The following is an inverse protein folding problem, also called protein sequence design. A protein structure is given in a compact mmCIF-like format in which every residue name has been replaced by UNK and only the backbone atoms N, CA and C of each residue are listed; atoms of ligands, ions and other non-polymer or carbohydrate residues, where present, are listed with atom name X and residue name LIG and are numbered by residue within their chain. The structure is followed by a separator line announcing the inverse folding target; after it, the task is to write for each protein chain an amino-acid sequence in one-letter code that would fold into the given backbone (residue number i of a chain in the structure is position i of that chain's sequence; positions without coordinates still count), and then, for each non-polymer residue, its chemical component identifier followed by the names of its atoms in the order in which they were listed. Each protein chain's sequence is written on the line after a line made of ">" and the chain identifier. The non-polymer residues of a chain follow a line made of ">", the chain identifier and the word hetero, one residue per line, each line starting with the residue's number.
data_IF_881823620796
#
_entry.id   IF_881823620796
#
_cell.length_a   1.000
_cell.length_b   1.000
_cell.length_c   1.000
_cell.angle_alpha   90.00
_cell.angle_beta   90.00
_cell.angle_gamma   90.00
#
_symmetry.space_group_name_H-M   'P 1'
#
loop_
_entity.id
_entity.type
_entity.pdbx_description
1 polymer ?
#
# COMPACT_ATOMS: atom_id res chain seq x y z
N UNK A 1 1.05 6.04 17.92
CA UNK A 1 1.33 6.23 16.31
C UNK A 1 1.64 4.77 15.90
N UNK A 2 1.81 3.73 16.70
CA UNK A 2 1.74 2.09 15.76
C UNK A 2 0.43 1.48 16.00
N UNK A 3 -0.79 2.10 16.47
CA UNK A 3 -2.22 2.09 16.08
C UNK A 3 -2.90 3.50 15.45
N UNK A 4 -4.17 2.85 15.16
CA UNK A 4 -5.53 4.00 14.97
C UNK A 4 -6.39 4.30 16.19
N UNK A 5 -5.55 3.84 17.04
CA UNK A 5 -5.96 4.71 18.70
C UNK A 5 -6.33 3.14 19.64
N UNK A 6 -5.35 3.51 20.84
CA UNK A 6 -5.79 2.33 21.75
C UNK A 6 -6.89 2.24 23.06
N UNK A 7 -7.43 1.54 22.33
CA UNK A 7 -8.52 1.11 23.88
C UNK A 7 -8.23 0.69 25.38
N UNK A 8 -8.76 0.83 25.91
CA UNK A 8 -8.56 0.74 27.76
C UNK A 8 -8.11 -0.98 27.90
N UNK A 9 -8.93 -1.71 27.14
CA UNK A 9 -8.11 -3.32 27.65
C UNK A 9 -6.64 -3.01 26.63
N UNK A 10 -6.38 -2.76 25.28
CA UNK A 10 -5.33 -2.95 25.42
C UNK A 10 -3.88 -2.56 25.79
N UNK A 11 -4.52 -1.27 26.23
CA UNK A 11 -3.57 -0.50 27.37
C UNK A 11 -3.68 -1.54 28.20
N UNK A 12 -4.25 -1.79 28.88
CA UNK A 12 -3.95 -2.98 29.99
C UNK A 12 -3.03 -4.45 30.05
N UNK A 13 -3.54 -4.60 28.98
CA UNK A 13 -2.70 -5.77 27.94
C UNK A 13 -1.54 -5.61 28.15
N UNK A 14 -0.86 -4.36 27.84
CA UNK A 14 0.28 -3.53 27.12
C UNK A 14 1.02 -3.80 28.31
N UNK A 15 -0.06 -2.97 29.61
CA UNK A 15 0.69 -2.90 31.15
C UNK A 15 1.58 -4.22 31.78
N UNK A 16 0.60 -5.32 31.32
CA UNK A 16 0.69 -7.00 31.89
C UNK A 16 1.77 -7.73 31.19
N UNK A 17 2.13 -6.63 30.01
CA UNK A 17 3.63 -7.31 29.21
C UNK A 17 4.65 -7.29 30.14
N UNK A 18 4.74 -6.35 30.68
CA UNK A 18 6.15 -5.84 30.97
C UNK A 18 5.84 -4.16 31.23
N UNK A 19 7.58 -4.04 32.00
CA UNK A 19 7.94 -2.94 31.67
C UNK A 19 7.90 -1.70 30.79
N UNK A 20 8.19 -0.81 30.41
CA UNK A 20 8.03 0.10 29.12
C UNK A 20 8.52 -0.30 28.28
N UNK A 21 9.94 -0.78 28.00
CA UNK A 21 10.93 -1.58 27.46
C UNK A 21 10.44 -2.99 27.31
N UNK A 22 10.20 -3.75 28.11
CA UNK A 22 10.22 -5.29 27.76
C UNK A 22 8.55 -5.42 27.28
N UNK A 23 7.60 -4.85 27.59
CA UNK A 23 6.45 -4.71 27.67
C UNK A 23 5.82 -4.22 25.92
N UNK A 24 6.86 -2.92 25.65
CA UNK A 24 6.48 -2.33 24.05
C UNK A 24 7.33 -3.71 23.26
N UNK A 25 8.44 -4.27 23.51
CA UNK A 25 9.64 -5.06 22.39
C UNK A 25 8.34 -6.69 22.68
N UNK A 26 7.70 -7.33 23.43
CA UNK A 26 6.51 -8.00 23.77
C UNK A 26 5.70 -7.78 22.70
N UNK A 27 4.96 -6.35 22.22
CA UNK A 27 3.41 -6.39 22.16
C UNK A 27 4.31 -6.16 20.64
N UNK A 28 6.01 -5.67 20.25
CA UNK A 28 5.83 -5.83 18.99
C UNK A 28 6.06 -6.62 18.17
N UNK A 29 6.84 -7.87 18.96
CA UNK A 29 6.68 -9.06 18.46
C UNK A 29 5.16 -9.85 18.09
N UNK A 30 4.44 -9.48 18.90
CA UNK A 30 2.94 -10.17 18.99
C UNK A 30 2.87 -9.88 17.83
N UNK A 31 2.88 -8.65 17.27
CA UNK A 31 1.95 -7.56 16.17
C UNK A 31 2.71 -8.29 14.71
N UNK A 32 4.25 -8.43 14.97
CA UNK A 32 5.00 -8.79 13.53
C UNK A 32 4.12 -10.28 13.28
N UNK A 33 3.72 -11.42 13.99
CA UNK A 33 3.35 -12.48 14.39
C UNK A 33 2.12 -12.68 13.93
N UNK A 34 0.88 -11.38 14.20
CA UNK A 34 -0.31 -11.23 13.31
C UNK A 34 -0.27 -11.42 11.57
N UNK A 35 -1.17 -12.49 11.59
CA UNK A 35 -1.65 -12.35 10.11
C UNK A 35 -2.02 -11.45 9.57
N UNK A 36 -2.23 -10.77 8.05
CA UNK A 36 -2.44 -9.64 7.45
C UNK A 36 -4.28 -9.88 7.37
N UNK A 37 -4.61 -8.92 8.07
CA UNK A 37 -6.55 -8.60 7.86
C UNK A 37 -6.79 -8.05 6.82
N UNK A 38 -7.00 -8.91 5.46
CA UNK A 38 -7.51 -8.71 3.96
C UNK A 38 -8.80 -8.47 3.97
N UNK A 39 -8.77 -7.60 2.84
CA UNK A 39 -10.31 -7.39 2.04
C UNK A 39 -10.75 -7.88 1.28
N UNK A 40 -9.57 -8.53 -0.07
CA UNK A 40 -10.28 -9.24 -0.72
C UNK A 40 -11.01 -9.89 -0.82
N UNK A 41 -11.24 -11.02 0.23
CA UNK A 41 -12.10 -12.43 0.75
C UNK A 41 -13.82 -12.11 0.56
N UNK A 42 -13.79 -10.67 1.37
CA UNK A 42 -14.58 -10.06 2.18
C UNK A 42 -15.50 -9.11 0.92
N UNK A 43 -14.76 -8.68 -0.16
CA UNK A 43 -15.52 -8.19 -1.49
C UNK A 43 -15.74 -9.11 -2.37
N UNK A 44 -14.92 -10.41 -2.59
CA UNK A 44 -15.79 -10.98 -3.46
C UNK A 44 -16.81 -12.02 -3.14
N UNK A 45 -16.73 -12.14 -1.75
CA UNK A 45 -18.30 -12.63 -1.24
C UNK A 45 -19.01 -11.27 -1.18
N UNK A 46 -19.08 -10.65 -1.00
CA UNK A 46 -20.40 -9.10 -1.31
C UNK A 46 -20.36 -9.62 -2.91
N UNK A 47 -19.92 -9.65 -3.83
CA UNK A 47 -19.82 -9.50 -4.96
C UNK A 47 -20.58 -10.74 -5.69
N UNK A 48 -20.17 -11.72 -5.16
CA UNK A 48 -21.14 -13.17 -5.69
C UNK A 48 -22.82 -13.07 -5.16
N UNK A 49 -23.06 -11.83 -4.10
CA UNK A 49 -24.20 -12.08 -3.33
C UNK A 49 -25.13 -10.90 -4.58
N UNK A 50 -24.51 -10.54 -5.27
CA UNK A 50 -25.11 -9.14 -6.27
C UNK A 50 -25.76 -9.99 -7.29
N UNK A 51 -27.22 -9.34 -7.51
CA UNK A 51 -28.07 -9.60 -8.14
C UNK A 51 -27.95 -8.71 -9.55
N UNK A 52 -27.27 -7.92 -9.71
CA UNK A 52 -26.97 -7.11 -11.02
C UNK A 52 -25.37 -6.00 -10.66
N UNK A 53 -24.58 -6.41 -10.88
CA UNK A 53 -22.65 -6.47 -10.66
C UNK A 53 -22.97 -5.39 -11.41
N UNK A 54 -23.29 -4.98 -12.48
CA UNK A 54 -22.84 -3.69 -12.96
C UNK A 54 -23.35 -2.91 -12.56
N UNK A 55 -24.24 -2.78 -12.16
CA UNK A 55 -25.04 -1.40 -11.63
C UNK A 55 -24.50 -0.77 -10.06
N UNK A 56 -24.07 -2.46 -9.25
CA UNK A 56 -23.42 -2.31 -8.02
C UNK A 56 -22.26 -1.66 -7.37
N UNK A 57 -20.88 -1.98 -8.76
CA UNK A 57 -19.72 -1.04 -8.80
C UNK A 57 -19.35 0.04 -7.42
N UNK A 58 -20.21 0.88 -7.48
CA UNK A 58 -19.99 1.77 -6.29
C UNK A 58 -20.63 1.22 -5.20
N UNK A 59 -21.36 0.70 -4.92
CA UNK A 59 -21.89 -0.34 -3.43
C UNK A 59 -20.25 -0.79 -2.72
N UNK A 60 -19.61 -1.64 -3.91
CA UNK A 60 -18.73 -2.16 -3.38
C UNK A 60 -17.02 -1.59 -3.17
N UNK A 61 -16.95 -0.41 -4.06
CA UNK A 61 -16.00 0.50 -3.01
C UNK A 61 -16.66 1.07 -2.07
N UNK A 62 -17.93 1.22 -1.30
CA UNK A 62 -18.06 1.80 0.19
C UNK A 62 -18.12 0.41 0.73
N UNK A 63 -18.38 -1.04 0.69
CA UNK A 63 -17.90 -1.61 1.55
C UNK A 63 -16.48 -2.04 1.30
N UNK A 64 -15.31 -1.87 0.54
CA UNK A 64 -14.16 -1.68 0.38
C UNK A 64 -13.77 -0.75 1.78
N UNK A 65 -13.79 0.57 1.55
CA UNK A 65 -13.80 1.25 2.51
C UNK A 65 -14.33 1.00 3.64
N UNK A 66 -15.15 0.46 4.13
CA UNK A 66 -16.08 -0.26 5.30
C UNK A 66 -14.93 -1.06 5.91
N UNK A 67 -14.17 -1.77 5.08
CA UNK A 67 -14.15 -3.38 5.57
C UNK A 67 -12.26 -2.33 5.78
N UNK A 68 -11.60 -1.67 5.33
CA UNK A 68 -10.32 -1.15 5.43
C UNK A 68 -10.67 -0.29 7.23
N UNK A 69 -11.97 0.39 7.72
CA UNK A 69 -12.11 0.81 8.04
C UNK A 69 -11.92 -0.11 9.42
N UNK A 70 -12.99 -0.95 9.42
CA UNK A 70 -12.94 -2.31 10.55
C UNK A 70 -12.04 -2.61 10.93
N UNK A 71 -10.92 -3.20 9.76
CA UNK A 71 -9.46 -3.69 9.88
C UNK A 71 -8.98 -2.66 10.61
N UNK A 72 -8.97 -1.67 9.74
CA UNK A 72 -7.91 -0.35 10.63
C UNK A 72 -8.19 -0.31 12.61
N UNK A 73 -9.25 -0.45 12.56
CA UNK A 73 -9.55 0.05 14.24
C UNK A 73 -9.84 -1.16 15.05
N UNK A 74 -10.19 -2.11 14.58
CA UNK A 74 -10.92 -3.61 15.39
C UNK A 74 -9.55 -4.51 14.83
N UNK A 75 -9.04 -4.56 13.98
CA UNK A 75 -7.82 -5.78 13.26
C UNK A 75 -6.84 -5.85 14.43
N UNK A 76 -6.56 -7.30 14.75
CA UNK A 76 -5.75 -8.02 15.93
C UNK A 76 -4.13 -7.40 14.92
N UNK A 77 -4.25 -7.00 14.07
CA UNK A 77 -2.91 -6.83 13.28
C UNK A 77 -2.75 -5.38 13.20
N UNK A 78 -2.67 -4.37 14.22
CA UNK A 78 -2.52 -3.06 13.95
C UNK A 78 -1.43 -2.52 13.90
N UNK A 79 -0.38 -2.83 13.89
CA UNK A 79 1.07 -2.67 13.55
C UNK A 79 1.24 -2.62 12.18
N UNK A 80 0.54 -3.59 11.78
CA UNK A 80 0.69 -3.92 9.61
C UNK A 80 -0.59 -3.02 9.39
N UNK A 81 -1.25 -3.05 9.75
CA UNK A 81 -2.14 -1.93 8.81
C UNK A 81 -2.12 -0.35 9.14
N UNK A 82 -1.17 -0.23 10.28
CA UNK A 82 -0.50 1.46 10.53
C UNK A 82 0.42 1.24 9.21
N UNK A 83 1.41 0.30 8.94
CA UNK A 83 2.31 0.36 8.22
C UNK A 83 1.94 0.25 6.55
N UNK A 84 1.13 -0.71 6.48
CA UNK A 84 0.30 -0.46 4.81
C UNK A 84 -0.50 0.57 4.88
N UNK A 85 -1.00 1.60 5.49
CA UNK A 85 -1.47 2.73 5.38
C UNK A 85 -0.31 3.71 4.57
N UNK A 86 0.94 3.79 5.65
CA UNK A 86 1.99 4.58 5.44
C UNK A 86 2.61 4.02 3.78
N UNK A 87 2.70 3.08 3.79
CA UNK A 87 3.11 2.47 2.75
C UNK A 87 1.88 2.85 1.41
N UNK A 88 0.92 3.08 1.52
CA UNK A 88 0.03 3.11 0.82
C UNK A 88 -0.28 4.75 0.25
N UNK A 89 0.49 5.45 1.04
CA UNK A 89 0.96 7.18 0.63
C UNK A 89 2.25 7.07 0.06
N UNK A 90 3.19 5.78 -0.01
CA UNK A 90 4.13 6.01 -0.70
C UNK A 90 3.84 5.34 -2.09
N UNK A 91 3.21 4.22 -2.01
CA UNK A 91 3.19 3.32 -3.51
C UNK A 91 1.76 3.46 -4.00
N UNK A 92 1.57 4.62 -4.17
CA UNK A 92 0.50 5.08 -4.73
C UNK A 92 -0.72 4.37 -5.67
N UNK A 93 -2.03 4.28 -5.06
CA UNK A 93 -3.18 4.18 -6.36
C UNK A 93 -4.09 4.87 -6.13
N UNK A 94 -5.17 5.64 -6.84
CA UNK A 94 -5.76 6.13 -6.14
C UNK A 94 -7.09 5.74 -6.70
N UNK A 95 -8.39 5.72 -5.69
CA UNK A 95 -9.93 4.84 -6.56
C UNK A 95 -10.12 6.29 -7.48
N UNK A 96 -10.16 7.33 -7.50
CA UNK A 96 -10.15 8.55 -8.38
C UNK A 96 -9.87 8.55 -10.11
N UNK A 97 -9.40 7.34 -10.28
CA UNK A 97 -8.92 7.22 -11.51
C UNK A 97 -10.15 5.72 -12.34
N UNK A 98 -9.64 5.40 -13.21
CA UNK A 98 -9.84 4.24 -13.58
C UNK A 98 -10.39 3.31 -12.97
N UNK A 99 -9.36 3.26 -12.14
CA UNK A 99 -9.50 1.91 -11.12
C UNK A 99 -10.78 2.30 -10.00
N UNK A 100 -11.65 3.44 -10.49
CA UNK A 100 -12.91 3.65 -9.68
C UNK A 100 -14.13 2.03 -9.81
N UNK A 101 -13.99 1.64 -11.06
CA UNK A 101 -14.47 0.49 -11.69
C UNK A 101 -13.82 -0.52 -11.52
N UNK A 102 -13.14 -0.99 -10.51
CA UNK A 102 -11.97 -2.03 -10.34
C UNK A 102 -12.38 -2.22 -8.70
N UNK A 103 -13.05 -2.33 -7.98
CA UNK A 103 -13.34 -2.66 -6.53
C UNK A 103 -12.06 -3.74 -6.10
N UNK A 104 -12.02 -4.92 -7.03
CA UNK A 104 -10.90 -6.26 -6.76
C UNK A 104 -9.84 -5.62 -6.65
N UNK A 105 -9.49 -4.78 -7.96
CA UNK A 105 -7.71 -4.14 -7.73
C UNK A 105 -7.52 -3.48 -6.58
N UNK A 106 -7.98 -2.39 -6.46
CA UNK A 106 -7.82 -2.15 -5.25
C UNK A 106 -8.03 -2.67 -3.94
N UNK A 107 -8.92 -3.41 -3.61
CA UNK A 107 -8.47 -4.20 -2.39
C UNK A 107 -7.53 -5.11 -2.47
N UNK A 108 -7.39 -5.86 -3.71
CA UNK A 108 -5.70 -6.87 -3.32
C UNK A 108 -4.53 -5.79 -3.43
N UNK A 109 -4.81 -4.56 -3.81
CA UNK A 109 -3.83 -3.70 -4.41
C UNK A 109 -3.50 -3.53 -2.42
N UNK A 110 -4.49 -2.91 -1.85
CA UNK A 110 -4.30 -2.74 -0.48
C UNK A 110 -3.22 -4.17 0.36
N UNK A 111 -4.18 -5.18 -0.09
CA UNK A 111 -3.44 -6.43 0.63
C UNK A 111 -2.90 -7.08 0.47
N UNK A 112 -1.65 -6.37 -0.55
CA UNK A 112 -0.69 -6.76 -1.00
C UNK A 112 0.28 -5.82 0.34
N UNK A 113 0.07 -4.87 0.19
CA UNK A 113 0.96 -3.51 1.01
C UNK A 113 0.84 -4.38 2.28
N UNK A 114 -0.47 -5.10 2.99
CA UNK A 114 -0.33 -5.39 4.02
C UNK A 114 0.00 -6.72 3.90
N UNK A 115 0.08 -6.90 3.20
CA UNK A 115 0.97 -8.44 3.19
C UNK A 115 2.50 -8.69 3.61
N UNK A 116 3.27 -7.17 2.70
CA UNK A 116 4.32 -6.74 2.30
C UNK A 116 4.79 -6.24 3.81
N UNK A 117 3.99 -5.85 4.17
CA UNK A 117 4.18 -4.76 5.62
C UNK A 117 5.65 -4.85 6.11
N UNK A 118 5.95 -6.02 6.61
CA UNK A 118 7.18 -6.40 7.47
C UNK A 118 7.99 -7.02 6.41
N UNK A 119 8.31 -6.88 5.38
CA UNK A 119 8.92 -7.77 4.25
C UNK A 119 10.06 -6.64 3.90
N UNK A 120 10.77 -7.70 2.56
CA UNK A 120 11.89 -7.05 2.31
C UNK A 120 11.64 -5.67 1.52
N UNK A 121 11.70 -4.78 1.16
CA UNK A 121 11.66 -3.86 0.31
C UNK A 121 11.67 -3.68 -1.27
N UNK A 122 12.98 -4.21 -1.65
CA UNK A 122 12.92 -5.00 -3.37
C UNK A 122 11.83 -5.62 -3.39
N UNK A 123 11.22 -6.53 -2.42
CA UNK A 123 9.85 -7.91 -2.99
C UNK A 123 9.13 -7.37 -2.96
N UNK A 124 8.42 -5.83 -1.70
CA UNK A 124 7.35 -5.00 -1.96
C UNK A 124 7.14 -4.28 -3.69
N UNK A 125 8.69 -3.52 -4.16
CA UNK A 125 8.62 -2.99 -5.38
C UNK A 125 8.72 -4.24 -6.39
N UNK A 126 9.07 -5.06 -6.41
CA UNK A 126 8.68 -6.20 -7.42
C UNK A 126 7.29 -6.31 -7.48
N UNK A 127 6.57 -6.72 -6.51
CA UNK A 127 5.21 -7.33 -6.29
C UNK A 127 4.17 -5.80 -6.84
N UNK A 128 4.34 -4.50 -5.86
CA UNK A 128 4.05 -3.68 -7.07
C UNK A 128 3.93 -3.30 -8.15
N UNK A 129 5.03 -3.49 -8.75
CA UNK A 129 5.39 -3.10 -10.44
C UNK A 129 4.82 -4.77 -11.16
N UNK A 130 4.47 -5.66 -10.54
CA UNK A 130 3.60 -6.79 -11.15
C UNK A 130 2.31 -6.68 -10.87
N UNK A 131 1.78 -5.51 -10.26
CA UNK A 131 0.47 -5.95 -9.83
C UNK A 131 -0.46 -5.13 -10.67
N UNK A 132 -1.81 -5.71 -11.33
CA UNK A 132 -2.41 -5.00 -12.13
C UNK A 132 -3.11 -3.64 -11.59
N UNK A 133 -3.84 -3.73 -10.91
CA UNK A 133 -3.97 -1.95 -10.06
C UNK A 133 -3.10 -1.08 -10.59
N UNK A 134 -1.49 -0.82 -10.23
CA UNK A 134 -0.46 -0.09 -10.99
C UNK A 134 -0.07 -0.18 -12.23
N UNK A 135 -0.58 -1.24 -12.94
CA UNK A 135 -0.46 -1.39 -13.82
C UNK A 135 -1.46 -0.10 -14.89
N UNK A 136 -2.15 -0.33 -14.63
CA UNK A 136 -3.92 0.40 -15.17
C UNK A 136 -3.13 1.91 -14.47
N UNK A 137 -3.13 2.06 -13.02
CA UNK A 137 -2.98 3.37 -12.73
C UNK A 137 -1.93 4.49 -13.54
N UNK A 138 -0.68 3.95 -13.62
CA UNK A 138 0.51 4.14 -14.33
C UNK A 138 0.99 3.99 -15.46
N UNK A 139 0.17 3.59 -16.51
CA UNK A 139 -0.34 3.10 -18.05
C UNK A 139 1.26 2.32 -18.35
N UNK A 140 1.29 1.53 -17.18
CA UNK A 140 1.78 0.33 -17.37
C UNK A 140 1.52 -0.95 -18.81
N UNK A 141 0.62 -1.17 -18.15
CA UNK A 141 -0.76 -2.23 -18.54
C UNK A 141 -0.77 -1.88 -20.56
N UNK A 142 -0.24 -2.60 -20.82
CA UNK A 142 -0.34 -2.87 -22.36
C UNK A 142 0.53 -1.56 -23.11
N UNK A 143 1.63 -1.60 -22.21
CA UNK A 143 2.93 -0.38 -23.13
C UNK A 143 3.85 -1.39 -23.82
N UNK A 144 4.04 -0.75 -25.13
CA UNK A 144 4.66 -1.66 -25.88
C UNK A 144 5.93 -0.69 -26.40
N UNK A 145 6.56 -1.89 -26.86
CA UNK A 145 7.74 -1.53 -27.08
C UNK A 145 7.79 -0.34 -28.47
N UNK A 146 8.95 0.45 -28.39
CA UNK A 146 9.42 1.10 -29.60
C UNK A 146 8.97 0.41 -31.11
N UNK A 147 8.18 0.85 -31.96
CA UNK A 147 8.54 0.85 -32.81
C UNK A 147 7.97 1.65 -33.82
N UNK A 148 9.27 2.38 -34.71
CA UNK A 148 9.70 3.66 -35.59
C UNK A 148 8.71 3.25 -36.91
N UNK A 149 8.06 1.82 -37.34
CA UNK A 149 7.32 1.59 -38.46
C UNK A 149 5.98 2.38 -38.07
N UNK A 150 5.50 1.59 -37.22
CA UNK A 150 4.11 2.19 -36.44
C UNK A 150 3.75 3.38 -35.55
N UNK A 151 5.12 3.88 -35.81
CA UNK A 151 5.30 5.05 -34.78
C UNK A 151 4.40 4.96 -33.14
N UNK A 152 5.43 3.86 -32.70
CA UNK A 152 4.79 3.36 -31.29
C UNK A 152 6.32 4.23 -30.51
N UNK A 153 5.70 4.79 -29.07
CA UNK A 153 7.02 5.30 -28.60
C UNK A 153 5.92 4.65 -27.15
N UNK A 154 7.10 4.02 -26.29
CA UNK A 154 6.69 3.47 -24.81
C UNK A 154 6.12 4.69 -23.83
N UNK A 155 5.30 4.15 -23.36
CA UNK A 155 5.21 5.19 -22.16
C UNK A 155 5.97 4.94 -20.62
N UNK A 156 6.61 6.16 -20.52
CA UNK A 156 7.60 5.79 -19.68
C UNK A 156 6.83 6.35 -17.98
N UNK A 157 5.71 6.83 -18.12
CA UNK A 157 5.55 6.98 -16.78
C UNK A 157 5.31 5.99 -15.58
N UNK A 158 5.20 4.82 -15.57
CA UNK A 158 5.83 4.34 -14.52
C UNK A 158 7.18 3.79 -14.18
N UNK A 159 8.05 3.81 -15.21
CA UNK A 159 9.56 3.81 -14.91
C UNK A 159 9.90 5.25 -14.32
N UNK A 160 9.44 6.40 -14.53
CA UNK A 160 9.73 7.47 -14.01
C UNK A 160 9.22 7.37 -12.64
N UNK A 161 7.77 6.94 -12.23
CA UNK A 161 7.78 6.95 -11.04
C UNK A 161 8.03 6.28 -10.15
N UNK A 162 8.62 5.04 -10.53
CA UNK A 162 9.31 4.13 -9.94
C UNK A 162 10.69 4.81 -9.14
N UNK A 163 11.07 5.65 -10.10
CA UNK A 163 12.91 6.13 -9.60
C UNK A 163 12.72 7.17 -9.14
N UNK A 164 11.29 8.00 -9.40
CA UNK A 164 11.68 9.55 -8.70
C UNK A 164 10.66 9.86 -7.69
N UNK A 165 9.47 8.73 -7.50
CA UNK A 165 8.54 8.96 -6.19
C UNK A 165 8.82 7.43 -5.43
N UNK A 166 9.20 6.89 -5.83
CA UNK A 166 8.97 5.58 -5.07
C UNK A 166 9.91 4.94 -4.48
N UNK A 167 11.52 5.64 -4.60
CA UNK A 167 12.69 4.84 -4.70
C UNK A 167 13.56 6.01 -4.54
N UNK A 168 14.39 6.50 -5.83
CA UNK A 168 15.65 7.47 -5.67
C UNK A 168 15.23 8.54 -5.27
N UNK A 169 13.95 9.00 -5.53
CA UNK A 169 13.83 10.88 -5.99
C UNK A 169 14.60 11.60 -7.26
N UNK A 170 14.49 12.44 -7.09
CA UNK A 170 14.82 13.71 -7.86
C UNK A 170 16.94 13.81 -7.40
N UNK A 171 17.22 13.78 -6.56
CA UNK A 171 18.30 14.00 -6.07
C UNK A 171 18.48 13.47 -4.93
N UNK A 172 20.30 13.42 -4.93
CA UNK A 172 21.03 12.48 -3.92
C UNK A 172 20.41 12.98 -2.54
N UNK A 173 20.42 12.39 -1.57
CA UNK A 173 20.57 12.59 0.01
C UNK A 173 21.28 12.36 0.87
N UNK A 174 22.38 12.88 1.49
CA UNK A 174 23.09 13.34 2.79
C UNK A 174 22.52 11.98 3.69
N UNK A 175 22.97 11.40 4.89
CA UNK A 175 22.24 11.15 5.82
C UNK A 175 21.33 11.53 6.48
N UNK A 176 21.56 12.88 6.80
CA UNK A 176 20.68 13.50 7.52
C UNK A 176 19.23 14.16 6.33
N UNK A 177 19.21 13.80 5.39
CA UNK A 177 18.35 14.23 4.69
C UNK A 177 18.42 15.58 4.02
N UNK A 178 19.48 16.21 4.17
CA UNK A 178 19.84 17.53 3.49
C UNK A 178 20.20 16.89 1.64
N UNK A 179 20.25 18.03 0.73
CA UNK A 179 20.97 17.49 -0.43
C UNK A 179 21.93 17.45 -0.64
N UNK A 180 23.10 16.26 -1.67
CA UNK A 180 24.05 16.64 -1.75
C UNK A 180 24.20 17.45 -2.64
N UNK A 181 25.46 18.36 -3.14
CA UNK A 181 25.78 19.08 -4.14
C UNK A 181 27.19 18.73 -4.57
N UNK A 182 26.92 19.44 -5.77
CA UNK A 182 28.53 19.18 -6.52
C UNK A 182 29.20 20.30 -5.53
N UNK A 183 30.46 20.34 -6.35
CA UNK A 183 31.59 21.56 -6.03
C UNK A 183 31.53 23.22 -6.71
N UNK A 184 30.53 22.87 -7.17
CA UNK A 184 29.66 24.06 -8.07
C UNK A 184 28.13 24.83 -6.81
N UNK A 185 27.84 23.63 -6.30
CA UNK A 185 26.64 23.67 -4.77
C UNK A 185 25.66 23.34 -5.74
N UNK A 186 25.44 22.76 -6.97
CA UNK A 186 24.34 22.25 -7.59
C UNK A 186 24.11 21.24 -6.84
N UNK A 187 22.17 20.71 -7.16
CA UNK A 187 22.10 19.26 -6.83
C UNK A 187 22.70 18.25 -7.53
N UNK A 188 22.83 16.84 -6.53
CA UNK A 188 23.58 16.14 -7.68
C UNK A 188 22.09 14.73 -7.54
#
# INVERSE_FOLDING_TARGET
>A
QSTYGATEAEVQRLVALGDSTTGYSRWIDEQLAQPASVQLPTIQTAYAALTNPAQMIGSLNVDRQEIWFRNSITGPDQLRQRVAFALSEIMVVSQQSTLQNMPYALADYYDLLARDAFGDFRKLIEDVSLHPAMGVYLNMLGNQKPDTAKNIRPDENYARELMQLLTVGLVELNADGTVKTDAQGQPI
#
